data_IF_689830813117
#
_entry.id   IF_689830813117
#
_cell.length_a   1.000
_cell.length_b   1.000
_cell.length_c   1.000
_cell.angle_alpha   90.00
_cell.angle_beta   90.00
_cell.angle_gamma   90.00
#
_symmetry.space_group_name_H-M   'P 1'
#
loop_
_entity.id
_entity.type
_entity.pdbx_description
1 polymer ?
#
# COMPACT_ATOMS: atom_id res chain seq x y z
N UNK A 1 3.42 66.41 42.81
CA UNK A 1 2.59 65.57 41.61
C UNK A 1 3.06 66.27 40.86
N UNK A 2 3.09 67.90 40.34
CA UNK A 2 3.69 68.27 38.93
C UNK A 2 5.10 67.62 38.68
N UNK A 3 6.22 67.49 39.34
CA UNK A 3 7.46 67.20 39.76
C UNK A 3 7.36 65.55 39.07
N UNK A 4 6.81 65.05 39.66
CA UNK A 4 6.28 63.06 39.12
C UNK A 4 6.02 63.23 37.79
N UNK A 5 4.95 64.21 37.50
CA UNK A 5 4.28 63.89 36.25
C UNK A 5 5.39 64.50 34.98
N UNK A 6 6.13 65.86 35.45
CA UNK A 6 7.25 65.89 34.46
C UNK A 6 8.22 64.75 34.27
N UNK A 7 8.97 64.39 34.79
CA UNK A 7 9.57 63.23 35.41
C UNK A 7 9.38 61.86 34.35
N UNK A 8 7.98 61.56 34.54
CA UNK A 8 7.08 60.31 33.71
C UNK A 8 7.43 61.05 31.87
N UNK A 9 6.33 61.95 31.99
CA UNK A 9 6.92 62.79 30.36
C UNK A 9 7.77 62.68 30.01
N UNK A 10 9.08 62.65 30.57
CA UNK A 10 9.93 62.55 29.63
C UNK A 10 10.78 61.43 29.30
N UNK A 11 10.29 60.66 30.50
CA UNK A 11 10.67 58.77 30.50
C UNK A 11 10.02 58.50 29.08
N UNK A 12 8.41 59.20 28.86
CA UNK A 12 7.71 58.29 27.93
C UNK A 12 8.31 58.34 26.46
N UNK A 13 8.92 60.26 27.01
CA UNK A 13 9.37 60.71 25.40
C UNK A 13 10.87 60.64 24.96
N UNK A 14 12.04 59.80 26.03
CA UNK A 14 12.75 58.97 25.54
C UNK A 14 12.01 57.88 25.10
N UNK A 15 11.41 57.02 25.52
CA UNK A 15 10.61 55.71 25.12
C UNK A 15 10.44 56.11 23.68
N UNK A 16 9.61 56.97 22.93
CA UNK A 16 9.02 57.52 21.83
C UNK A 16 9.97 58.15 20.74
N UNK A 17 11.27 58.09 21.31
CA UNK A 17 11.75 58.51 20.51
C UNK A 17 12.91 57.06 19.97
N UNK A 18 13.31 56.77 20.77
CA UNK A 18 14.05 55.08 20.67
C UNK A 18 12.84 54.22 19.91
N UNK A 19 11.62 53.99 19.70
CA UNK A 19 10.50 53.21 19.27
C UNK A 19 10.52 53.81 17.53
N UNK A 20 10.75 55.26 17.77
CA UNK A 20 10.74 56.17 16.32
C UNK A 20 12.10 56.03 15.83
N UNK A 21 13.09 55.74 16.44
CA UNK A 21 14.55 55.35 15.86
C UNK A 21 14.39 54.45 15.37
N UNK A 22 13.89 52.97 15.50
CA UNK A 22 13.57 51.61 15.37
C UNK A 22 12.60 51.48 14.38
N UNK A 23 11.73 52.61 14.26
CA UNK A 23 10.68 51.84 13.17
C UNK A 23 11.30 52.71 12.01
N UNK A 24 12.03 53.55 12.10
CA UNK A 24 12.53 54.37 11.07
C UNK A 24 11.55 56.01 10.67
N UNK A 25 10.94 56.72 12.03
CA UNK A 25 10.01 57.33 11.51
C UNK A 25 8.73 57.02 11.93
N UNK A 26 7.54 58.19 11.57
CA UNK A 26 5.91 57.70 12.49
C UNK A 26 5.55 57.87 10.90
N UNK A 27 5.89 57.88 10.03
CA UNK A 27 5.39 57.72 8.63
C UNK A 27 5.86 56.27 8.19
N UNK A 28 6.75 55.54 8.68
CA UNK A 28 7.37 53.91 8.10
C UNK A 28 7.02 52.88 8.75
N UNK A 29 6.06 52.97 10.17
CA UNK A 29 5.45 52.52 10.92
C UNK A 29 4.46 51.35 9.63
N UNK A 30 3.40 52.48 9.12
CA UNK A 30 2.49 52.36 8.61
C UNK A 30 3.11 50.87 7.25
N UNK A 31 4.07 51.29 6.57
CA UNK A 31 4.55 50.51 5.45
C UNK A 31 5.18 49.27 6.00
N UNK A 32 5.73 48.83 7.20
CA UNK A 32 6.42 47.97 8.22
C UNK A 32 5.17 47.14 8.24
N UNK A 33 3.75 47.58 8.56
CA UNK A 33 2.68 46.35 8.76
C UNK A 33 2.37 46.11 7.64
N UNK A 34 1.95 47.02 6.65
CA UNK A 34 2.01 46.63 5.29
C UNK A 34 2.73 45.13 4.52
N UNK A 35 4.22 45.45 4.77
CA UNK A 35 5.01 44.73 3.89
C UNK A 35 5.03 43.65 4.88
N UNK A 36 5.16 43.84 6.23
CA UNK A 36 4.34 42.27 7.30
C UNK A 36 3.49 41.48 6.55
N UNK A 37 2.35 42.04 6.46
CA UNK A 37 1.47 41.43 5.82
C UNK A 37 1.39 41.10 4.80
N UNK A 38 1.94 41.74 3.48
CA UNK A 38 2.03 41.21 2.65
C UNK A 38 3.35 39.90 2.36
N UNK A 39 4.38 39.96 2.95
CA UNK A 39 5.30 39.01 3.61
C UNK A 39 4.54 37.64 4.28
N UNK A 40 3.02 37.76 5.30
CA UNK A 40 2.72 36.91 5.74
C UNK A 40 1.43 36.04 4.60
N UNK A 41 1.35 36.95 3.78
CA UNK A 41 0.19 36.24 2.61
C UNK A 41 1.25 35.41 1.03
N UNK A 42 2.50 35.90 1.38
CA UNK A 42 3.32 35.55 0.75
C UNK A 42 3.72 34.09 0.93
N UNK A 43 4.05 34.04 2.37
CA UNK A 43 4.30 32.35 3.35
C UNK A 43 3.04 31.49 3.31
N UNK A 44 1.66 32.39 3.49
CA UNK A 44 0.98 31.25 3.16
C UNK A 44 0.80 30.80 2.10
N UNK A 45 0.98 31.70 0.84
CA UNK A 45 0.56 30.92 -0.76
C UNK A 45 1.60 29.99 -0.63
N UNK A 46 2.95 30.20 -0.47
CA UNK A 46 3.76 29.06 -0.34
C UNK A 46 3.80 28.04 -0.05
N UNK A 47 3.05 27.80 1.56
CA UNK A 47 2.62 27.11 2.20
C UNK A 47 1.54 26.13 1.57
N UNK A 48 0.60 26.85 1.04
CA UNK A 48 -0.84 26.20 0.30
C UNK A 48 0.07 25.74 -1.16
N UNK A 49 1.10 26.39 -1.77
CA UNK A 49 1.45 25.66 -2.76
C UNK A 49 1.90 24.52 -2.88
N UNK A 50 3.17 24.14 -1.71
CA UNK A 50 3.46 23.09 -1.28
C UNK A 50 2.85 22.16 -0.96
N UNK A 51 1.16 22.39 0.05
CA UNK A 51 0.80 21.56 0.02
C UNK A 51 -0.37 20.65 -1.18
N UNK A 52 -0.93 21.18 -1.83
CA UNK A 52 -1.25 21.41 -2.76
C UNK A 52 -0.06 20.20 -4.23
N UNK A 53 0.69 20.73 -4.14
CA UNK A 53 1.79 19.97 -5.41
C UNK A 53 1.92 18.87 -4.50
N UNK A 54 2.09 18.32 -3.34
CA UNK A 54 2.06 17.31 -1.88
C UNK A 54 0.89 16.71 -2.51
N UNK A 55 -0.37 16.67 -2.69
CA UNK A 55 -1.08 16.26 -3.19
C UNK A 55 -1.60 15.83 -4.58
N UNK A 56 -1.12 16.41 -5.14
CA UNK A 56 -1.22 16.62 -6.52
C UNK A 56 -0.36 15.56 -6.96
N UNK A 57 1.09 15.20 -6.52
CA UNK A 57 2.04 14.26 -6.54
C UNK A 57 1.58 12.73 -6.47
N UNK A 58 1.02 12.77 -4.99
CA UNK A 58 0.73 11.40 -4.59
C UNK A 58 -0.81 11.25 -5.59
N UNK A 59 -1.41 11.71 -6.34
CA UNK A 59 -2.73 11.98 -7.35
C UNK A 59 -1.90 11.39 -8.48
N UNK A 60 -1.13 11.86 -8.88
CA UNK A 60 -0.41 11.19 -9.70
C UNK A 60 0.29 10.00 -10.14
N UNK A 61 0.87 9.36 -8.99
CA UNK A 61 1.26 8.62 -8.54
C UNK A 61 -0.32 7.21 -8.61
N UNK A 62 -1.14 7.76 -8.08
CA UNK A 62 -2.31 6.99 -7.39
C UNK A 62 -2.90 6.83 -9.39
N UNK A 63 -2.61 7.78 -10.58
CA UNK A 63 -3.85 7.82 -11.46
C UNK A 63 -2.65 7.05 -12.41
N UNK A 64 -1.48 6.85 -12.33
CA UNK A 64 -0.52 6.02 -12.70
C UNK A 64 -0.84 4.73 -12.93
N UNK A 65 -1.04 4.04 -11.22
CA UNK A 65 -1.18 3.02 -10.71
C UNK A 65 -2.69 2.30 -11.76
N UNK A 66 -3.90 3.67 -11.78
CA UNK A 66 -5.19 2.91 -12.35
C UNK A 66 -5.21 3.30 -13.91
N UNK A 67 -3.98 3.48 -14.41
CA UNK A 67 -3.60 3.62 -15.88
C UNK A 67 -3.29 2.15 -16.22
N UNK A 68 -2.81 1.35 -15.45
CA UNK A 68 -2.11 0.45 -15.50
C UNK A 68 -3.87 -0.60 -16.07
N UNK A 69 -3.49 -1.15 -17.56
CA UNK A 69 -4.65 -2.00 -17.87
C UNK A 69 -4.96 -3.32 -17.05
N UNK A 70 -3.46 -3.73 -16.67
CA UNK A 70 -3.40 -5.08 -15.66
C UNK A 70 -4.31 -5.00 -14.89
N UNK A 71 -4.01 -3.53 -13.60
CA UNK A 71 -5.07 -3.31 -12.35
C UNK A 71 -6.70 -3.22 -12.46
N UNK A 72 -6.96 -2.64 -13.56
CA UNK A 72 -8.76 -2.25 -13.62
C UNK A 72 -8.88 -3.47 -13.90
N UNK A 73 -7.89 -4.65 -14.95
CA UNK A 73 -8.97 -6.20 -15.37
C UNK A 73 -8.66 -6.78 -14.06
N UNK A 74 -7.78 -6.83 -13.50
CA UNK A 74 -7.91 -7.75 -11.98
C UNK A 74 -8.53 -7.11 -10.91
N UNK A 75 -9.19 -5.92 -10.49
CA UNK A 75 -9.89 -5.46 -9.75
C UNK A 75 -11.28 -5.41 -10.36
N UNK A 76 -11.45 -5.67 -11.46
CA UNK A 76 -13.04 -5.08 -11.97
C UNK A 76 -13.59 -6.44 -12.87
N UNK A 77 -13.42 -7.96 -12.44
CA UNK A 77 -14.16 -8.51 -13.00
C UNK A 77 -15.13 -8.05 -12.86
N UNK A 78 -16.52 -8.02 -13.40
CA UNK A 78 -17.74 -7.78 -13.06
C UNK A 78 -18.63 -8.90 -13.16
N UNK A 79 -19.48 -8.72 -11.79
CA UNK A 79 -20.06 -10.05 -11.09
C UNK A 79 -20.92 -10.78 -12.71
N UNK A 80 -21.12 -9.93 -13.57
CA UNK A 80 -22.01 -10.76 -14.68
C UNK A 80 -21.27 -11.05 -15.49
N UNK A 81 -19.62 -11.24 -15.31
CA UNK A 81 -18.38 -12.07 -15.91
C UNK A 81 -18.28 -12.81 -15.67
N UNK A 82 -18.30 -12.85 -14.26
CA UNK A 82 -17.83 -13.89 -13.15
C UNK A 82 -19.07 -15.03 -13.34
N UNK A 83 -20.12 -14.63 -13.36
CA UNK A 83 -21.56 -15.52 -13.29
C UNK A 83 -21.35 -16.34 -14.81
N UNK A 84 -21.26 -15.75 -16.15
CA UNK A 84 -20.72 -16.28 -17.08
C UNK A 84 -19.65 -17.26 -17.23
N UNK A 85 -18.73 -17.12 -16.56
CA UNK A 85 -17.55 -18.11 -16.55
C UNK A 85 -18.17 -18.65 -15.95
N UNK A 86 -18.93 -18.96 -14.22
CA UNK A 86 -18.94 -20.15 -13.83
C UNK A 86 -20.22 -21.16 -14.29
N UNK A 87 -21.17 -20.43 -15.33
CA UNK A 87 -22.00 -21.26 -16.14
C UNK A 87 -21.57 -21.85 -17.45
N UNK A 88 -20.12 -21.39 -18.28
CA UNK A 88 -19.70 -21.76 -18.59
C UNK A 88 -18.74 -23.13 -18.86
N UNK A 89 -18.24 -22.44 -17.71
CA UNK A 89 -17.54 -24.32 -17.07
C UNK A 89 -18.45 -24.81 -15.57
N UNK A 90 -19.97 -24.48 -15.74
CA UNK A 90 -20.67 -25.39 -15.32
C UNK A 90 -20.57 -27.10 -15.34
N UNK A 91 -20.01 -27.57 -16.40
CA UNK A 91 -19.97 -28.98 -16.61
C UNK A 91 -18.69 -29.39 -16.22
N UNK A 92 -17.43 -28.55 -16.65
CA UNK A 92 -16.43 -28.84 -16.11
C UNK A 92 -15.87 -28.52 -14.85
N UNK A 93 -15.93 -27.90 -14.60
CA UNK A 93 -16.23 -27.69 -12.38
C UNK A 93 -16.67 -29.24 -11.83
N UNK A 94 -17.48 -29.84 -11.97
CA UNK A 94 -17.84 -31.03 -11.80
C UNK A 94 -17.27 -32.37 -12.10
N UNK A 95 -17.15 -32.31 -13.71
CA UNK A 95 -16.02 -33.45 -14.10
C UNK A 95 -14.37 -33.56 -13.51
N UNK A 96 -14.00 -32.23 -13.14
CA UNK A 96 -13.16 -32.29 -12.82
C UNK A 96 -12.43 -32.53 -11.40
N UNK A 97 -14.09 -32.01 -10.71
CA UNK A 97 -13.98 -32.48 -9.22
C UNK A 97 -13.71 -34.14 -9.07
N UNK A 98 -14.51 -35.13 -10.09
CA UNK A 98 -14.91 -36.50 -10.16
C UNK A 98 -13.43 -36.89 -10.37
N UNK A 99 -12.73 -36.66 -11.50
CA UNK A 99 -11.39 -36.82 -11.56
C UNK A 99 -10.70 -36.60 -10.77
N UNK A 100 -10.60 -35.90 -10.04
CA UNK A 100 -9.65 -35.75 -8.40
C UNK A 100 -10.34 -36.45 -7.28
N UNK A 101 -11.38 -36.80 -7.37
CA UNK A 101 -11.54 -37.73 -6.70
C UNK A 101 -11.32 -39.30 -7.01
N UNK A 102 -11.21 -39.54 -8.17
CA UNK A 102 -10.80 -40.55 -8.43
C UNK A 102 -9.62 -41.30 -8.33
N UNK A 103 -9.04 -39.71 -8.38
CA UNK A 103 -7.57 -40.11 -8.61
C UNK A 103 -6.54 -39.79 -6.78
N UNK A 104 -7.28 -39.39 -6.01
CA UNK A 104 -7.45 -39.41 -4.11
C UNK A 104 -7.57 -40.98 -4.05
N UNK A 105 -8.48 -41.97 -4.91
CA UNK A 105 -8.66 -42.69 -4.86
C UNK A 105 -7.42 -43.80 -4.95
N UNK A 106 -7.27 -43.52 -6.28
CA UNK A 106 -6.01 -44.60 -6.68
C UNK A 106 -4.80 -44.20 -5.99
N UNK A 107 -4.69 -42.74 -5.60
CA UNK A 107 -3.49 -42.61 -4.45
C UNK A 107 -2.93 -43.70 -3.09
N UNK A 108 -4.27 -44.04 -2.51
CA UNK A 108 -4.49 -45.25 -1.37
C UNK A 108 -4.06 -46.73 -2.10
N UNK A 109 -4.33 -46.73 -3.33
CA UNK A 109 -3.97 -47.96 -3.75
C UNK A 109 -2.49 -48.17 -4.18
N UNK A 110 -1.70 -46.29 -4.38
CA UNK A 110 -0.19 -47.23 -4.71
C UNK A 110 0.41 -47.14 -3.26
N UNK A 111 -0.19 -46.88 -2.27
CA UNK A 111 0.24 -46.72 -1.00
C UNK A 111 0.37 -48.25 -0.16
N UNK A 112 -0.54 -49.05 -1.03
CA UNK A 112 -1.18 -50.63 -0.42
C UNK A 112 0.43 -51.14 -0.56
N UNK A 113 0.53 -51.64 0.90
CA UNK A 113 1.15 -52.59 1.19
C UNK A 113 1.80 -53.97 0.47
N UNK A 114 0.88 -53.94 -0.43
CA UNK A 114 0.67 -55.40 -1.30
C UNK A 114 1.64 -54.73 -2.97
N UNK A 115 2.16 -53.52 -3.09
CA UNK A 115 3.19 -53.09 -3.51
C UNK A 115 4.65 -52.95 -3.02
N UNK A 116 4.68 -53.24 -1.68
CA UNK A 116 5.64 -52.81 -0.87
C UNK A 116 6.16 -54.17 -0.58
N UNK A 117 5.31 -54.72 -0.58
CA UNK A 117 5.69 -56.42 -0.28
C UNK A 117 6.28 -57.38 -2.37
N UNK A 118 6.42 -56.70 -2.67
CA UNK A 118 6.60 -57.13 -4.27
C UNK A 118 7.60 -57.61 -4.46
N UNK A 119 8.78 -57.10 -3.66
CA UNK A 119 10.66 -58.01 -3.92
C UNK A 119 10.49 -58.91 -2.64
N UNK A 120 9.68 -58.88 -1.38
CA UNK A 120 9.81 -59.80 -1.08
C UNK A 120 9.19 -61.41 -1.45
N UNK A 121 7.91 -61.43 -2.11
CA UNK A 121 7.33 -61.91 -2.99
C UNK A 121 8.48 -62.43 -4.07
N UNK A 122 8.90 -61.59 -4.80
CA UNK A 122 9.87 -61.89 -5.62
C UNK A 122 11.43 -62.82 -5.59
N UNK A 123 11.74 -62.50 -4.29
CA UNK A 123 12.81 -63.32 -3.60
C UNK A 123 12.76 -64.69 -3.42
N UNK A 124 10.96 -64.55 -2.52
CA UNK A 124 10.45 -66.24 -2.45
C UNK A 124 10.04 -66.99 -3.51
N UNK A 125 9.47 -66.15 -4.99
CA UNK A 125 9.25 -66.86 -5.70
C UNK A 125 10.74 -67.27 -6.69
N UNK A 126 11.60 -66.90 -6.29
CA UNK A 126 13.06 -67.28 -7.19
C UNK A 126 13.65 -68.20 -6.72
N UNK A 127 13.83 -68.28 -5.21
CA UNK A 127 13.79 -69.24 -4.36
C UNK A 127 13.24 -70.48 -4.84
N UNK A 128 11.25 -70.56 -4.91
CA UNK A 128 10.82 -71.52 -5.62
C UNK A 128 11.26 -72.13 -6.84
N UNK A 129 11.12 -71.13 -8.08
CA UNK A 129 11.54 -71.51 -9.18
C UNK A 129 13.63 -71.99 -9.00
N UNK A 130 14.20 -71.73 -8.57
CA UNK A 130 15.78 -72.89 -8.62
C UNK A 130 15.70 -73.59 -7.68
N UNK A 131 14.57 -74.04 -6.77
CA UNK A 131 14.00 -75.62 -6.10
C UNK A 131 13.32 -76.51 -7.33
N UNK A 132 12.63 -75.79 -8.16
CA UNK A 132 11.74 -76.26 -9.17
C UNK A 132 12.87 -76.93 -10.39
N UNK A 133 13.42 -75.97 -11.23
CA UNK A 133 14.87 -76.27 -11.62
C UNK A 133 15.98 -77.37 -11.38
N UNK A 134 15.93 -77.44 -10.01
CA UNK A 134 16.29 -78.72 -9.56
C UNK A 134 16.02 -80.05 -9.48
N UNK A 135 14.55 -80.19 -9.27
CA UNK A 135 13.61 -80.77 -9.38
C UNK A 135 13.08 -81.40 -10.57
N UNK A 136 13.62 -80.87 -11.84
CA UNK A 136 13.17 -81.27 -12.75
C UNK A 136 14.33 -82.06 -13.81
#
# INVERSE_FOLDING_TARGET
VTAKMAAEREQLRWRLEELERRLGGPSRGRKVVDDLVKVQVALNNIAGKRERIKILYKKIEDVIKYLDPHYIDRMAVPDAVKLQFILAEEQVIPAQAAHLEQVKNLQRALDSGSIQAVPDHAAKLQRLSQIHIQQQ
#
